data_IF_309277811610
#
_entry.id   IF_309277811610
#
_cell.length_a   1.000
_cell.length_b   1.000
_cell.length_c   1.000
_cell.angle_alpha   90.00
_cell.angle_beta   90.00
_cell.angle_gamma   90.00
#
_symmetry.space_group_name_H-M   'P 1'
#
loop_
_entity.id
_entity.type
_entity.pdbx_description
1 polymer ?
#
# COMPACT_ATOMS: atom_id res chain seq x y z
N UNK A 1 -49.36 19.01 30.16
CA UNK A 1 -48.36 18.34 30.18
C UNK A 1 -47.92 17.38 29.58
N UNK A 2 -48.06 16.07 29.46
CA UNK A 2 -47.68 14.74 29.85
C UNK A 2 -48.64 14.29 28.16
N UNK A 3 -50.03 14.91 28.19
CA UNK A 3 -50.88 14.87 26.80
C UNK A 3 -49.87 15.36 25.81
N UNK A 4 -49.52 16.47 25.63
CA UNK A 4 -48.97 17.08 24.62
C UNK A 4 -48.16 16.51 23.90
N UNK A 5 -46.80 16.15 24.67
CA UNK A 5 -45.84 15.23 24.59
C UNK A 5 -45.91 14.28 23.78
N UNK A 6 -47.24 13.36 24.37
CA UNK A 6 -47.59 12.20 23.89
C UNK A 6 -48.06 11.79 22.08
N UNK A 7 -49.11 13.51 22.08
CA UNK A 7 -49.49 13.66 20.54
C UNK A 7 -48.35 13.97 19.80
N UNK A 8 -46.93 14.67 20.38
CA UNK A 8 -45.96 15.31 19.53
C UNK A 8 -45.36 14.21 18.93
N UNK A 9 -45.42 12.88 20.02
CA UNK A 9 -44.67 11.53 19.27
C UNK A 9 -45.17 10.75 18.63
N UNK A 10 -46.60 11.11 18.28
CA UNK A 10 -47.38 10.43 17.08
C UNK A 10 -47.26 10.50 16.41
N UNK A 11 -47.11 12.02 16.33
CA UNK A 11 -47.09 12.92 14.75
C UNK A 11 -46.26 12.67 13.99
N UNK A 12 -46.42 12.16 12.48
CA UNK A 12 -45.96 11.58 11.74
C UNK A 12 -44.71 12.71 11.53
N UNK A 13 -43.42 12.04 11.25
CA UNK A 13 -42.10 13.45 11.61
C UNK A 13 -41.97 13.71 10.01
N UNK A 14 -42.53 15.31 10.37
CA UNK A 14 -42.72 16.13 9.07
C UNK A 14 -41.28 16.23 7.60
N UNK A 15 -40.27 15.71 8.37
CA UNK A 15 -39.17 15.80 7.55
C UNK A 15 -38.58 14.41 7.76
N UNK A 16 -39.10 13.12 7.08
CA UNK A 16 -38.11 12.27 6.96
C UNK A 16 -36.82 12.87 7.24
N UNK A 17 -35.83 11.62 8.02
CA UNK A 17 -34.85 11.42 7.81
C UNK A 17 -34.17 11.16 6.31
N UNK A 18 -33.61 12.01 5.52
CA UNK A 18 -33.00 11.15 4.28
C UNK A 18 -32.03 10.14 4.39
N UNK A 19 -32.70 8.49 3.94
CA UNK A 19 -32.25 7.92 4.15
C UNK A 19 -30.16 7.67 3.22
N UNK A 20 -29.20 8.29 3.94
CA UNK A 20 -28.39 7.61 3.31
C UNK A 20 -28.25 6.57 2.78
N UNK A 21 -27.82 6.84 1.08
CA UNK A 21 -27.98 5.86 0.05
C UNK A 21 -26.51 5.37 1.03
N UNK A 22 -26.30 3.92 0.94
CA UNK A 22 -25.19 2.80 1.42
C UNK A 22 -24.16 3.59 0.11
N UNK A 23 -22.83 4.31 1.12
CA UNK A 23 -21.65 4.68 -0.37
C UNK A 23 -21.77 3.22 -0.84
N UNK A 24 -21.31 3.21 -1.81
CA UNK A 24 -20.93 1.89 -3.37
C UNK A 24 -19.71 1.39 -2.11
N UNK A 25 -19.65 0.20 -1.61
CA UNK A 25 -18.28 0.25 -1.35
C UNK A 25 -17.48 -0.25 -2.25
N UNK A 26 -15.82 0.80 -2.31
CA UNK A 26 -15.03 0.87 -2.82
C UNK A 26 -14.48 -0.67 -3.22
N UNK A 27 -13.60 -0.71 -4.65
CA UNK A 27 -12.86 -2.22 -4.84
C UNK A 27 -11.65 -1.86 -4.67
N UNK A 28 -10.78 -2.29 -3.91
CA UNK A 28 -9.22 -1.96 -3.85
C UNK A 28 -8.56 -2.41 -5.31
N UNK A 29 -7.54 -1.43 -5.91
CA UNK A 29 -7.10 -1.49 -7.05
C UNK A 29 -5.88 -2.68 -7.25
N UNK A 30 -5.41 -3.51 -6.29
CA UNK A 30 -4.42 -4.52 -5.74
C UNK A 30 -4.79 -5.42 -5.02
N UNK A 31 -4.82 -6.50 -4.85
CA UNK A 31 -4.80 -7.66 -3.95
C UNK A 31 -3.45 -7.98 -2.97
N UNK A 32 -3.52 -8.33 -1.88
CA UNK A 32 -1.81 -8.95 -0.97
C UNK A 32 -1.34 -10.21 -2.23
N UNK A 33 0.17 -9.76 -2.33
CA UNK A 33 0.40 -10.51 -3.12
C UNK A 33 1.01 -9.85 -4.52
N UNK A 34 -0.10 -9.34 -5.23
CA UNK A 34 0.00 -8.83 -6.64
C UNK A 34 1.58 -7.92 -6.86
N UNK A 35 2.32 -8.39 -7.63
CA UNK A 35 3.33 -8.00 -7.81
C UNK A 35 2.93 -6.54 -9.15
N UNK A 36 3.62 -5.51 -8.95
CA UNK A 36 3.73 -4.26 -10.01
C UNK A 36 5.13 -4.14 -10.35
N UNK A 37 5.04 -3.99 -11.49
CA UNK A 37 6.34 -3.13 -12.25
C UNK A 37 5.88 -1.67 -11.85
N UNK A 38 7.19 -0.54 -11.33
CA UNK A 38 6.51 0.62 -11.87
C UNK A 38 7.57 1.43 -12.82
N UNK A 39 6.55 2.16 -13.42
CA UNK A 39 7.44 2.45 -14.59
C UNK A 39 7.32 4.59 -14.04
N UNK A 40 8.87 4.68 -13.64
CA UNK A 40 9.27 6.20 -13.96
C UNK A 40 9.56 6.49 -15.32
N UNK A 41 10.30 7.59 -15.91
CA UNK A 41 10.66 7.92 -16.69
C UNK A 41 10.71 7.25 -17.63
N UNK A 42 12.49 7.25 -17.61
CA UNK A 42 12.94 6.26 -18.31
C UNK A 42 13.99 4.97 -17.46
N UNK A 43 13.20 4.33 -16.73
CA UNK A 43 13.31 3.33 -15.99
C UNK A 43 12.03 2.84 -15.36
N UNK A 44 12.21 1.18 -14.74
CA UNK A 44 11.47 0.64 -14.50
C UNK A 44 11.74 -0.08 -12.83
N UNK A 45 10.97 -0.12 -12.06
CA UNK A 45 11.24 -0.53 -10.60
C UNK A 45 9.99 -2.13 -10.38
N UNK A 46 10.46 -2.71 -9.19
CA UNK A 46 9.36 -3.65 -8.66
C UNK A 46 9.16 -3.48 -8.05
N UNK A 47 8.04 -3.54 -7.24
CA UNK A 47 7.36 -3.81 -5.87
C UNK A 47 6.28 -5.10 -6.10
N UNK A 48 5.86 -5.28 -4.44
CA UNK A 48 4.82 -5.78 -4.68
C UNK A 48 3.76 -5.26 -3.01
N UNK A 49 2.28 -5.93 -3.49
CA UNK A 49 1.66 -5.52 -2.52
C UNK A 49 1.94 -6.38 -1.22
N UNK A 50 2.10 -5.90 -0.23
CA UNK A 50 2.22 -6.45 0.83
C UNK A 50 1.26 -6.68 1.80
N UNK A 51 -0.20 -6.05 2.18
CA UNK A 51 -1.04 -5.83 3.00
C UNK A 51 -1.88 -4.80 2.29
N UNK A 52 -3.73 -4.91 2.64
CA UNK A 52 -4.48 -4.16 2.07
C UNK A 52 -5.41 -4.37 3.27
N UNK A 53 -5.38 -2.80 4.06
CA UNK A 53 -6.13 -2.90 4.98
C UNK A 53 -7.46 -2.20 4.37
N UNK A 54 -8.70 -2.90 4.66
CA UNK A 54 -9.74 -2.94 3.80
C UNK A 54 -10.57 -2.78 5.12
N UNK A 55 -11.51 -0.96 4.90
CA UNK A 55 -12.32 -0.64 6.37
C UNK A 55 -13.72 0.09 5.25
N UNK A 56 -14.79 -0.09 5.73
CA UNK A 56 -16.16 0.41 4.81
C UNK A 56 -15.69 2.14 4.71
N UNK A 57 -14.47 2.87 5.38
CA UNK A 57 -14.96 4.23 5.09
C UNK A 57 -13.40 4.24 3.95
N UNK A 58 -11.86 3.17 4.59
CA UNK A 58 -10.97 3.42 4.12
C UNK A 58 -10.11 1.98 3.08
N UNK A 59 -9.55 2.22 2.50
CA UNK A 59 -8.78 1.67 1.87
C UNK A 59 -6.77 1.84 1.86
N UNK A 60 -6.30 0.93 2.49
CA UNK A 60 -4.70 1.76 2.79
C UNK A 60 -4.15 0.29 1.74
N UNK A 61 -2.97 0.16 1.03
CA UNK A 61 -2.04 -0.34 0.81
C UNK A 61 -0.73 -0.05 1.07
N UNK A 62 -0.43 -1.02 1.67
CA UNK A 62 1.46 -1.30 1.79
C UNK A 62 2.26 -2.00 0.80
N UNK A 63 2.84 -1.37 0.20
CA UNK A 63 4.08 -1.91 -0.76
C UNK A 63 5.11 -1.89 -0.66
N UNK A 64 5.70 -3.21 -0.73
CA UNK A 64 7.14 -3.52 -0.37
C UNK A 64 8.05 -3.06 -1.48
N UNK A 65 8.92 -2.64 -1.44
CA UNK A 65 9.72 -1.77 -2.39
C UNK A 65 10.94 -2.84 -2.61
N UNK A 66 11.94 -3.12 -3.47
CA UNK A 66 12.76 -4.05 -4.14
C UNK A 66 13.53 -3.15 -4.94
N UNK A 67 15.12 -3.26 -4.36
CA UNK A 67 16.37 -2.60 -5.09
C UNK A 67 16.26 -2.52 -6.61
N UNK A 68 15.19 -3.27 -7.28
CA UNK A 68 15.14 -3.34 -8.71
C UNK A 68 14.96 -2.08 -9.67
N UNK A 69 15.96 -1.41 -10.49
CA UNK A 69 15.87 -0.48 -11.46
C UNK A 69 16.48 -0.93 -12.60
N UNK A 70 15.70 -0.94 -14.18
CA UNK A 70 16.27 -1.21 -15.06
C UNK A 70 15.55 -0.33 -15.79
N UNK A 71 16.29 -0.76 -16.98
CA UNK A 71 15.76 0.38 -18.62
C UNK A 71 14.12 -0.52 -19.00
N UNK A 72 13.89 -1.62 -18.74
CA UNK A 72 13.11 -2.38 -19.30
C UNK A 72 12.01 -2.94 -18.50
N UNK A 73 11.00 -3.04 -18.98
CA UNK A 73 10.00 -3.50 -17.62
C UNK A 73 10.12 -5.29 -17.43
N UNK A 74 10.29 -5.25 -16.06
CA UNK A 74 10.62 -6.46 -15.23
C UNK A 74 9.64 -7.32 -15.54
N UNK A 75 10.24 -8.50 -15.65
CA UNK A 75 9.49 -9.93 -15.04
C UNK A 75 9.88 -10.54 -14.01
N UNK A 76 8.97 -11.91 -13.54
CA UNK A 76 8.68 -12.10 -12.23
C UNK A 76 10.38 -12.80 -11.97
N UNK A 77 10.81 -13.01 -13.17
CA UNK A 77 12.58 -13.75 -12.30
C UNK A 77 12.93 -12.60 -12.12
N UNK A 78 13.04 -11.58 -12.76
CA UNK A 78 13.73 -10.32 -12.24
C UNK A 78 13.36 -9.46 -11.04
N UNK A 79 12.14 -9.40 -10.84
CA UNK A 79 11.18 -9.25 -9.49
C UNK A 79 11.94 -10.57 -8.56
N UNK A 80 11.90 -11.82 -8.51
CA UNK A 80 12.45 -12.70 -7.97
C UNK A 80 13.83 -13.03 -7.04
N UNK A 81 14.87 -12.29 -7.77
CA UNK A 81 15.94 -12.56 -7.80
C UNK A 81 16.22 -11.12 -7.60
N UNK A 82 15.35 -10.09 -7.42
CA UNK A 82 15.69 -9.00 -6.59
C UNK A 82 16.18 -8.78 -5.37
N UNK A 83 16.52 -7.67 -4.71
CA UNK A 83 17.29 -7.92 -3.34
C UNK A 83 15.66 -6.33 -2.64
N UNK A 84 15.26 -7.07 -1.98
CA UNK A 84 14.27 -6.01 -0.75
C UNK A 84 15.17 -5.32 -0.38
N UNK A 85 14.22 -4.05 -0.39
CA UNK A 85 14.98 -2.96 -0.42
C UNK A 85 14.04 -2.71 1.00
N UNK A 86 15.54 -2.66 2.41
CA UNK A 86 15.01 -3.07 3.62
C UNK A 86 15.91 -1.73 4.18
N UNK A 87 14.90 -1.10 5.45
CA UNK A 87 15.44 -0.37 6.48
C UNK A 87 15.44 -0.88 7.16
N UNK A 88 16.09 -0.30 8.75
CA UNK A 88 16.30 -0.54 9.93
C UNK A 88 16.16 0.96 10.57
N UNK A 89 14.93 0.59 11.76
CA UNK A 89 14.61 1.55 12.05
C UNK A 89 16.13 1.67 13.70
N UNK A 90 16.09 2.83 14.03
CA UNK A 90 16.93 2.90 15.56
C UNK A 90 16.44 2.42 16.47
N UNK A 91 15.34 2.23 16.65
CA UNK A 91 14.34 1.29 17.54
C UNK A 91 14.33 -0.29 17.33
N UNK A 92 14.23 -0.79 18.24
CA UNK A 92 14.61 -1.97 18.40
C UNK A 92 13.40 -3.01 17.55
N UNK A 93 12.69 -2.26 16.34
CA UNK A 93 11.36 -2.57 16.26
C UNK A 93 11.92 -3.56 14.67
N UNK A 94 12.50 -3.40 14.09
CA UNK A 94 12.50 -4.29 12.83
C UNK A 94 13.00 -3.68 12.04
N UNK A 95 12.89 -4.67 10.88
CA UNK A 95 13.36 -3.86 9.15
C UNK A 95 11.99 -3.36 8.53
N UNK A 96 11.72 -2.63 8.02
CA UNK A 96 11.25 -1.71 7.65
C UNK A 96 10.91 -1.60 5.86
N UNK A 97 10.31 -2.54 5.70
CA UNK A 97 10.41 -2.90 3.76
C UNK A 97 9.27 -2.23 3.04
N UNK A 98 8.60 -1.59 3.53
CA UNK A 98 6.89 -1.40 2.53
C UNK A 98 6.46 0.12 2.96
N UNK A 99 6.12 1.22 1.76
CA UNK A 99 5.36 2.14 2.04
C UNK A 99 4.30 2.09 1.85
N UNK A 100 3.17 2.66 2.68
CA UNK A 100 1.67 2.70 2.39
C UNK A 100 0.96 4.20 1.27
N UNK A 101 -0.24 3.94 0.84
CA UNK A 101 -0.83 4.63 0.14
C UNK A 101 -1.83 4.45 0.83
N UNK A 102 -2.74 5.77 0.60
CA UNK A 102 -4.01 5.57 0.74
C UNK A 102 -5.10 5.53 -1.27
N UNK A 103 -6.26 5.17 -0.78
CA UNK A 103 -6.77 4.63 -2.24
C UNK A 103 -6.68 5.68 -2.68
N UNK A 104 -7.04 6.87 -2.87
CA UNK A 104 -6.70 8.25 -3.49
C UNK A 104 -5.68 8.68 -4.01
N UNK A 105 -4.52 8.47 -3.49
CA UNK A 105 -3.47 8.56 -4.15
C UNK A 105 -2.96 7.58 -4.73
N UNK A 106 -3.28 6.53 -4.16
CA UNK A 106 -2.23 4.56 -5.03
C UNK A 106 -3.06 5.34 -6.74
N UNK A 107 -4.37 5.75 -6.68
CA UNK A 107 -5.22 5.74 -7.92
C UNK A 107 -4.97 6.59 -8.82
N UNK A 108 -3.94 8.00 -8.37
CA UNK A 108 -3.66 8.84 -9.36
C UNK A 108 -2.25 8.40 -9.75
N UNK A 109 -1.77 6.65 -9.84
CA UNK A 109 -0.71 6.36 -9.88
C UNK A 109 -1.12 4.85 -11.47
N UNK A 110 -2.11 4.79 -10.89
CA UNK A 110 -2.31 4.03 -11.70
C UNK A 110 -1.91 3.32 -13.26
N UNK A 111 -1.59 4.64 -13.90
CA UNK A 111 -0.88 4.44 -15.47
C UNK A 111 0.35 3.85 -15.07
N UNK A 112 0.92 4.65 -14.03
CA UNK A 112 2.89 3.90 -14.00
C UNK A 112 2.58 2.57 -13.31
N UNK A 113 1.79 2.04 -12.80
CA UNK A 113 1.70 0.87 -11.86
C UNK A 113 0.95 -0.47 -13.14
N UNK A 114 1.68 -1.74 -13.29
CA UNK A 114 1.20 -2.50 -14.15
C UNK A 114 1.30 -4.08 -13.24
N UNK A 115 0.42 -4.72 -13.40
CA UNK A 115 0.63 -6.04 -12.81
C UNK A 115 1.64 -7.04 -13.27
N UNK A 116 2.27 -7.63 -12.88
CA UNK A 116 3.16 -8.27 -13.59
C UNK A 116 2.94 -10.42 -13.23
N UNK A 117 2.47 -10.16 -12.44
CA UNK A 117 2.42 -11.17 -11.34
C UNK A 117 2.25 -11.11 -10.17
N UNK A 118 1.86 -12.38 -9.26
CA UNK A 118 1.63 -12.48 -7.81
C UNK A 118 2.29 -13.55 -7.30
N UNK A 119 2.56 -13.44 -5.89
CA UNK A 119 3.03 -14.36 -5.03
C UNK A 119 2.47 -14.72 -3.41
N UNK A 120 2.74 -15.36 -3.47
CA UNK A 120 2.14 -15.84 -1.90
C UNK A 120 3.42 -15.03 -1.07
N UNK A 121 2.50 -14.67 0.36
CA UNK A 121 4.18 -14.10 1.22
C UNK A 121 4.27 -15.18 2.31
N UNK A 122 5.22 -15.20 2.80
CA UNK A 122 5.50 -16.15 4.04
C UNK A 122 4.58 -15.14 5.15
N UNK A 123 4.71 -15.57 6.59
CA UNK A 123 4.09 -14.60 7.71
C UNK A 123 5.15 -14.27 8.29
N UNK A 124 5.54 -12.86 7.26
CA UNK A 124 6.88 -12.15 8.17
C UNK A 124 6.57 -10.89 8.30
N UNK A 125 6.99 -10.25 9.16
CA UNK A 125 6.87 -8.83 9.93
C UNK A 125 7.64 -7.93 8.88
N UNK A 126 6.49 -7.50 7.81
CA UNK A 126 6.68 -6.20 6.91
C UNK A 126 6.29 -5.08 7.86
N UNK A 127 7.22 -4.26 8.27
CA UNK A 127 6.65 -2.93 9.20
C UNK A 127 6.47 -1.74 8.36
N UNK A 128 5.11 -0.88 9.08
CA UNK A 128 4.67 0.29 8.25
C UNK A 128 5.87 0.92 8.39
N UNK A 129 5.59 1.44 7.11
CA UNK A 129 6.80 2.77 7.14
C UNK A 129 6.10 3.74 6.69
N UNK A 130 6.56 5.01 7.18
CA UNK A 130 6.12 6.69 6.86
C UNK A 130 5.06 6.54 6.03
N UNK A 131 3.91 7.55 5.64
CA UNK A 131 2.46 7.50 4.52
C UNK A 131 3.84 8.15 3.29
N UNK A 132 3.45 7.22 2.14
CA UNK A 132 3.71 7.70 0.63
C UNK A 132 2.52 8.38 -0.03
N UNK A 133 2.71 8.97 -0.97
CA UNK A 133 1.54 9.80 -1.77
C UNK A 133 2.15 9.95 -3.51
N UNK A 134 2.93 10.01 -3.68
CA UNK A 134 4.06 10.08 -5.15
C UNK A 134 4.59 8.78 -5.66
N UNK A 135 4.73 8.80 -6.87
CA UNK A 135 5.86 8.27 -7.17
C UNK A 135 7.06 8.88 -7.23
N UNK A 136 7.79 9.74 -6.61
CA UNK A 136 9.11 9.76 -5.70
C UNK A 136 9.48 9.05 -4.80
N UNK A 137 7.97 8.94 -4.41
CA UNK A 137 8.57 8.41 -2.78
C UNK A 137 9.00 6.62 -2.83
N UNK A 138 8.31 6.34 -4.30
CA UNK A 138 8.27 4.94 -4.30
C UNK A 138 10.17 5.03 -5.10
N UNK A 139 10.01 5.60 -6.29
CA UNK A 139 11.50 5.80 -6.44
C UNK A 139 12.68 6.24 -5.43
N UNK A 140 12.15 6.67 -4.17
CA UNK A 140 13.04 7.00 -3.28
C UNK A 140 13.17 5.55 -1.98
N UNK A 141 12.00 4.97 -2.20
CA UNK A 141 12.20 3.64 -1.74
C UNK A 141 13.35 2.57 -2.43
N UNK A 142 13.30 2.64 -3.71
CA UNK A 142 13.90 1.76 -4.86
C UNK A 142 15.20 1.78 -4.53
N UNK A 143 15.69 2.74 -4.47
CA UNK A 143 17.52 3.66 -4.94
C UNK A 143 17.65 3.71 -3.14
N UNK A 144 16.97 3.98 -2.39
CA UNK A 144 17.39 3.67 -0.67
C UNK A 144 18.27 5.00 -0.74
N UNK A 145 17.69 6.20 -1.45
CA UNK A 145 18.51 7.46 -1.10
C UNK A 145 17.96 7.51 0.31
N UNK A 146 18.77 8.12 1.24
CA UNK A 146 19.02 8.61 2.56
C UNK A 146 18.09 9.76 2.43
N UNK A 147 16.85 9.27 3.19
CA UNK A 147 15.75 10.77 3.59
C UNK A 147 16.55 11.51 4.83
N UNK A 148 16.63 12.42 4.57
CA UNK A 148 17.66 13.40 5.93
C UNK A 148 17.04 12.67 7.29
N UNK A 149 17.68 12.47 8.13
CA UNK A 149 17.59 11.61 9.40
C UNK A 149 17.71 10.31 9.87
N UNK A 150 17.27 9.40 8.64
CA UNK A 150 17.30 7.65 8.70
C UNK A 150 18.45 7.49 8.31
N UNK A 151 18.99 6.53 10.00
CA UNK A 151 20.15 6.01 9.48
C UNK A 151 19.72 4.40 8.40
N UNK A 152 20.69 5.09 7.23
CA UNK A 152 20.62 3.52 6.67
C UNK A 152 20.89 2.31 6.98
N UNK A 153 20.32 1.41 6.54
CA UNK A 153 21.18 0.47 7.72
C UNK A 153 20.94 -0.78 6.20
N UNK A 154 22.00 -1.48 6.97
CA UNK A 154 22.31 -2.83 7.23
C UNK A 154 21.45 -3.57 5.44
N UNK A 155 22.24 -3.83 4.28
CA UNK A 155 22.00 -4.79 3.56
C UNK A 155 21.85 -5.98 4.19
N UNK A 156 20.38 -5.99 3.67
CA UNK A 156 20.06 -7.53 3.90
C UNK A 156 19.72 -8.09 2.90
N UNK A 157 20.99 -8.96 2.58
CA UNK A 157 21.06 -9.32 1.26
C UNK A 157 20.01 -10.56 0.76
N UNK A 158 18.31 -10.24 1.60
CA UNK A 158 17.70 -11.02 1.28
C UNK A 158 17.08 -10.92 -0.08
N UNK A 159 17.09 -11.87 -1.12
CA UNK A 159 15.76 -11.45 -2.07
C UNK A 159 14.87 -11.65 -2.27
N UNK A 160 13.91 -11.28 -2.50
CA UNK A 160 12.68 -11.46 -3.00
C UNK A 160 11.81 -13.16 -2.90
N UNK A 161 12.56 -14.10 -3.40
CA UNK A 161 11.99 -15.40 -3.51
C UNK A 161 12.75 -16.27 -1.90
N UNK A 162 13.19 -15.26 -0.87
CA UNK A 162 13.47 -15.81 0.04
C UNK A 162 12.31 -15.71 1.26
N UNK A 163 11.62 -14.98 0.83
CA UNK A 163 10.48 -14.39 1.75
C UNK A 163 8.97 -14.54 0.59
N UNK A 164 8.72 -14.95 -0.06
CA UNK A 164 8.18 -15.19 -0.69
C UNK A 164 7.97 -16.89 -1.25
N UNK A 165 6.26 -17.18 -1.14
CA UNK A 165 5.89 -18.39 -2.00
C UNK A 165 5.45 -18.12 -3.53
N UNK A 166 6.35 -18.77 -4.43
CA UNK A 166 5.57 -18.97 -5.77
C UNK A 166 4.74 -19.70 -5.92
#
# INVERSE_FOLDING_TARGET
MLATLAVQLQSENPKPLKVRKSKTKREPHFKVGDVLAVKFENEYGAIFVSDVDQSPRKIEYHLACTRLLQAHKPSMDDFLNSQISCRKDNTNFGIDTDCWFNHKDLGLLLDHLEIIGAVELYPCKLWKLAPAGTLDDIYTEITDEPRRGRIRLIDTNELVKDIVHQ
#
